data_IF_124507592266
#
_entry.id   IF_124507592266
#
_cell.length_a   1.000
_cell.length_b   1.000
_cell.length_c   1.000
_cell.angle_alpha   90.00
_cell.angle_beta   90.00
_cell.angle_gamma   90.00
#
_symmetry.space_group_name_H-M   'P 1'
#
loop_
_entity.id
_entity.type
_entity.pdbx_description
1 polymer ?
#
# COMPACT_ATOMS: atom_id res chain seq x y z
N UNK A 1 12.48 30.96 -7.42
CA UNK A 1 12.30 30.07 -7.80
C UNK A 1 10.93 29.81 -7.21
N UNK A 2 10.45 29.54 -8.28
CA UNK A 2 9.09 28.86 -8.22
C UNK A 2 8.62 27.54 -7.38
N UNK A 3 7.90 27.59 -6.08
CA UNK A 3 7.24 27.11 -4.82
C UNK A 3 6.51 26.24 -5.73
N UNK A 4 6.77 25.10 -6.05
CA UNK A 4 5.53 23.99 -6.37
C UNK A 4 5.12 23.33 -5.33
N UNK A 5 3.85 24.19 -4.86
CA UNK A 5 2.92 23.50 -3.84
C UNK A 5 2.30 22.56 -4.72
N UNK A 6 3.02 21.53 -3.49
CA UNK A 6 2.67 19.99 -4.03
C UNK A 6 1.03 20.05 -4.03
N UNK A 7 0.25 19.03 -4.56
CA UNK A 7 -1.39 19.29 -4.52
C UNK A 7 -1.67 18.53 -2.78
N UNK A 8 -2.78 18.68 -2.57
CA UNK A 8 -3.59 17.99 -1.25
C UNK A 8 -2.88 16.29 -1.24
N UNK A 9 -2.28 15.83 -0.02
CA UNK A 9 -2.33 14.53 -0.55
C UNK A 9 -3.09 14.01 -0.51
N UNK A 10 -3.61 12.68 -1.30
CA UNK A 10 -4.92 11.99 -0.88
C UNK A 10 -4.98 11.39 0.01
N UNK A 11 -5.64 10.68 0.62
CA UNK A 11 -5.90 9.35 1.38
C UNK A 11 -5.50 8.13 1.50
N UNK A 12 -5.01 7.96 0.50
CA UNK A 12 -4.32 6.62 -0.06
C UNK A 12 -3.11 7.10 0.11
N UNK A 13 -2.05 8.16 -0.33
CA UNK A 13 -1.01 9.14 0.27
C UNK A 13 -0.89 8.70 1.25
N UNK A 14 -1.65 9.33 2.03
CA UNK A 14 -1.58 9.55 3.64
C UNK A 14 -1.25 8.44 4.42
N UNK A 15 -2.28 7.14 3.74
CA UNK A 15 -2.15 6.19 4.49
C UNK A 15 -0.50 5.30 3.95
N UNK A 16 -0.12 5.42 2.77
CA UNK A 16 0.91 4.62 2.72
C UNK A 16 2.48 5.62 3.56
N UNK A 17 2.49 6.86 3.87
CA UNK A 17 3.07 7.82 4.23
C UNK A 17 3.02 7.29 5.75
N UNK A 18 2.13 6.93 6.43
CA UNK A 18 1.56 6.10 7.95
C UNK A 18 2.27 5.06 7.59
N UNK A 19 2.42 4.24 6.62
CA UNK A 19 3.64 2.86 7.00
C UNK A 19 5.26 3.35 6.99
N UNK A 20 5.16 4.41 5.99
CA UNK A 20 6.78 4.61 5.75
C UNK A 20 7.11 4.81 6.51
N UNK A 21 6.68 6.01 7.33
CA UNK A 21 7.19 7.01 7.90
C UNK A 21 6.92 6.96 9.42
N UNK A 22 5.74 5.76 9.85
CA UNK A 22 5.16 5.89 11.44
C UNK A 22 5.11 4.40 11.77
N UNK A 23 5.02 3.49 11.09
CA UNK A 23 5.00 2.07 11.41
C UNK A 23 6.36 1.59 11.27
N UNK A 24 6.84 1.08 12.64
CA UNK A 24 7.68 0.30 12.32
C UNK A 24 8.10 -1.09 11.65
N UNK A 25 9.20 -1.52 11.26
CA UNK A 25 9.54 -2.95 10.41
C UNK A 25 8.83 -3.94 11.30
N UNK A 26 8.15 -4.98 10.47
CA UNK A 26 8.43 -6.20 11.13
C UNK A 26 7.25 -6.41 12.53
N UNK A 27 6.55 -5.03 12.63
CA UNK A 27 5.73 -4.60 13.93
C UNK A 27 4.25 -4.59 13.72
N UNK A 28 3.69 -5.67 13.62
CA UNK A 28 2.33 -6.23 13.03
C UNK A 28 1.04 -5.38 14.33
N UNK A 29 0.53 -4.71 13.52
CA UNK A 29 -0.64 -3.52 14.59
C UNK A 29 -1.87 -4.13 13.82
N UNK A 30 -2.85 -4.16 14.35
CA UNK A 30 -4.79 -4.21 14.43
C UNK A 30 -4.89 -3.05 13.10
N UNK A 31 -5.80 -3.45 12.29
CA UNK A 31 -6.50 -2.32 11.60
C UNK A 31 -6.93 -1.67 12.54
N UNK A 32 -8.02 -1.52 13.55
CA UNK A 32 -8.59 -0.67 14.18
C UNK A 32 -7.16 0.39 14.63
N UNK A 33 -5.95 -0.35 15.36
CA UNK A 33 -4.57 0.84 15.24
C UNK A 33 -4.85 2.18 14.03
N UNK A 34 -4.87 1.77 12.91
CA UNK A 34 -4.61 2.09 11.58
C UNK A 34 -5.98 3.33 11.19
N UNK A 35 -7.18 2.41 11.30
CA UNK A 35 -8.16 3.38 11.68
C UNK A 35 -8.52 4.93 12.76
N UNK A 36 -7.78 4.34 13.98
CA UNK A 36 -7.68 5.41 15.03
C UNK A 36 -6.36 6.45 14.45
N UNK A 37 -5.44 5.73 14.11
CA UNK A 37 -4.21 6.73 13.92
C UNK A 37 -4.45 7.82 12.51
N UNK A 38 -5.30 7.26 11.42
CA UNK A 38 -5.47 7.66 10.76
C UNK A 38 -6.71 8.56 10.57
N UNK A 39 -7.33 8.49 11.04
CA UNK A 39 -8.99 8.89 11.09
C UNK A 39 -10.00 8.82 9.88
N UNK A 40 -9.46 7.46 9.16
CA UNK A 40 -10.19 7.15 8.21
C UNK A 40 -11.41 6.52 8.10
N UNK A 41 -12.46 5.88 8.04
CA UNK A 41 -13.08 5.04 8.34
C UNK A 41 -12.67 3.67 7.38
N UNK A 42 -12.93 2.47 8.52
CA UNK A 42 -12.88 0.99 8.17
C UNK A 42 -12.92 0.38 7.11
N UNK A 43 -13.89 0.55 6.23
CA UNK A 43 -14.77 0.36 5.55
C UNK A 43 -13.13 0.88 4.16
N UNK A 44 -12.72 2.06 4.22
CA UNK A 44 -12.13 2.66 3.50
C UNK A 44 -10.48 2.70 3.49
N UNK A 45 -10.45 2.05 5.17
CA UNK A 45 -8.86 1.55 5.14
C UNK A 45 -8.82 0.08 4.98
N UNK A 46 -9.50 -0.97 4.77
CA UNK A 46 -9.67 -2.16 4.26
C UNK A 46 -9.50 -2.14 2.84
N UNK A 47 -10.27 -1.75 2.23
CA UNK A 47 -10.13 -1.25 0.80
C UNK A 47 -8.92 -1.00 0.30
N UNK A 48 -8.31 0.54 1.14
CA UNK A 48 -7.16 0.63 0.64
C UNK A 48 -5.64 -0.39 1.17
N UNK A 49 -6.21 -1.05 2.03
CA UNK A 49 -4.87 -2.33 2.72
C UNK A 49 -4.97 -3.08 1.20
N UNK A 50 -5.97 -3.55 1.10
CA UNK A 50 -6.14 -4.91 -0.12
C UNK A 50 -5.60 -4.46 -1.33
N UNK A 51 -6.26 -3.16 -1.64
CA UNK A 51 -5.38 -2.67 -2.77
C UNK A 51 -3.61 -2.77 -2.49
N UNK A 52 -3.04 -2.06 -1.49
CA UNK A 52 -1.81 -1.80 -1.23
C UNK A 52 -1.21 -2.99 -1.22
N UNK A 53 -1.75 -4.40 -0.68
CA UNK A 53 -1.39 -5.73 -0.78
C UNK A 53 -0.74 -6.47 -2.41
N UNK A 54 -1.78 -5.76 -3.25
CA UNK A 54 -2.00 -6.22 -3.98
C UNK A 54 -0.99 -5.36 -5.35
N UNK A 55 -0.72 -4.00 -4.79
CA UNK A 55 0.01 -3.46 -6.14
C UNK A 55 1.63 -2.94 -4.96
N UNK A 56 1.69 -3.29 -4.14
CA UNK A 56 3.12 -3.10 -3.35
C UNK A 56 3.44 -4.74 -2.49
N UNK A 57 5.11 -3.93 -2.89
CA UNK A 57 5.72 -5.12 -2.02
C UNK A 57 6.20 -4.92 -1.01
N UNK A 58 6.63 -5.62 -0.20
CA UNK A 58 6.89 -5.38 1.27
C UNK A 58 5.35 -5.09 2.50
N UNK A 59 4.69 -5.49 1.75
CA UNK A 59 3.71 -5.14 2.44
C UNK A 59 2.90 -6.42 3.39
N UNK A 60 1.85 -6.71 4.35
CA UNK A 60 1.03 -7.66 4.51
C UNK A 60 -0.28 -7.38 4.92
N UNK A 61 -1.33 -7.86 4.49
CA UNK A 61 -2.50 -7.83 5.30
C UNK A 61 -3.04 -8.95 4.99
N UNK A 62 -3.73 -9.40 6.84
CA UNK A 62 -4.44 -10.65 6.62
C UNK A 62 -4.96 -10.48 7.61
N UNK A 63 -6.46 -11.61 7.73
CA UNK A 63 -7.45 -11.64 8.92
C UNK A 63 -6.91 -12.91 9.64
N UNK A 64 -6.49 -12.44 10.94
CA UNK A 64 -5.98 -13.59 12.16
C UNK A 64 -7.11 -13.54 13.21
N UNK A 65 -7.77 -14.46 13.06
CA UNK A 65 -8.80 -14.77 14.06
C UNK A 65 -10.03 -13.79 13.54
N UNK A 66 -10.29 -12.67 14.76
CA UNK A 66 -11.61 -12.26 14.35
C UNK A 66 -11.19 -10.79 13.81
N UNK A 67 -9.85 -10.73 13.64
CA UNK A 67 -9.14 -8.71 13.50
C UNK A 67 -8.28 -9.30 12.26
N UNK A 68 -7.92 -8.01 11.92
CA UNK A 68 -7.01 -7.76 10.39
C UNK A 68 -5.54 -7.22 11.28
N UNK A 69 -4.59 -8.18 10.90
CA UNK A 69 -2.85 -7.44 11.41
C UNK A 69 -2.68 -6.82 9.71
N UNK A 70 -1.90 -6.31 9.77
CA UNK A 70 -0.83 -5.30 8.92
C UNK A 70 0.39 -4.97 9.55
N UNK A 71 1.12 -5.10 8.50
CA UNK A 71 2.60 -4.91 8.51
C UNK A 71 3.61 -4.78 7.30
N UNK A 72 4.68 -4.17 7.37
CA UNK A 72 5.56 -4.15 6.61
C UNK A 72 7.08 -4.20 6.71
N UNK A 73 7.54 -5.56 5.48
CA UNK A 73 8.78 -5.94 6.24
C UNK A 73 10.11 -5.55 5.48
N UNK A 74 9.97 -3.91 4.97
CA UNK A 74 10.78 -3.06 4.73
C UNK A 74 10.80 -1.94 5.35
N UNK A 75 11.53 -0.53 4.73
CA UNK A 75 11.66 0.68 5.43
C UNK A 75 10.76 1.21 4.42
N UNK A 76 10.26 0.71 3.20
CA UNK A 76 9.26 1.67 2.32
C UNK A 76 8.69 0.46 1.49
N UNK A 77 7.40 0.37 1.21
CA UNK A 77 6.49 -0.40 0.66
C UNK A 77 6.95 0.19 -0.58
N UNK A 78 7.23 -0.65 -1.75
CA UNK A 78 7.61 -0.44 -3.08
C UNK A 78 6.39 -0.79 -4.08
N UNK A 79 5.89 -0.22 -4.97
CA UNK A 79 5.02 -0.06 -6.01
C UNK A 79 5.85 -1.63 -6.69
N UNK A 80 4.50 -2.10 -7.25
CA UNK A 80 5.16 -3.29 -8.33
C UNK A 80 5.67 -3.06 -9.89
N UNK A 81 6.56 -3.05 -10.40
CA UNK A 81 6.30 -3.02 -11.69
C UNK A 81 5.82 -3.82 -12.44
N UNK A 82 4.47 -3.44 -12.53
CA UNK A 82 3.28 -4.36 -13.60
C UNK A 82 3.47 -3.49 -15.03
N UNK A 83 3.73 -2.45 -15.06
CA UNK A 83 3.72 -1.61 -16.04
C UNK A 83 5.28 -1.55 -16.71
N UNK A 84 5.89 -2.46 -17.00
CA UNK A 84 7.04 -2.32 -17.60
C UNK A 84 6.80 -2.83 -19.12
N UNK A 85 7.73 -2.48 -20.45
CA UNK A 85 7.48 -2.91 -21.76
C UNK A 85 6.79 -4.45 -21.90
N UNK A 86 7.39 -5.33 -20.86
CA UNK A 86 7.42 -6.95 -20.78
C UNK A 86 6.06 -7.34 -21.13
N UNK A 87 5.25 -7.04 -20.65
CA UNK A 87 3.63 -7.19 -20.35
C UNK A 87 3.34 -7.34 -22.52
N UNK A 88 4.02 -6.25 -23.27
CA UNK A 88 4.02 -6.59 -24.62
C UNK A 88 4.77 -7.61 -25.57
N UNK A 89 5.49 -8.23 -24.39
CA UNK A 89 6.40 -9.18 -25.18
C UNK A 89 5.90 -10.75 -25.33
N UNK A 90 4.95 -11.07 -24.68
CA UNK A 90 3.93 -12.24 -24.59
C UNK A 90 3.07 -12.38 -25.36
N UNK A 91 2.73 -10.66 -26.21
CA UNK A 91 1.88 -10.72 -27.10
C UNK A 91 2.23 -11.27 -28.23
N UNK A 92 3.65 -11.19 -28.81
CA UNK A 92 4.45 -11.58 -30.02
C UNK A 92 4.56 -13.56 -29.95
N UNK A 93 4.63 -13.98 -28.96
CA UNK A 93 4.47 -15.56 -29.44
C UNK A 93 3.07 -16.78 -29.71
N UNK A 94 2.42 -15.75 -30.18
CA UNK A 94 1.22 -16.02 -30.31
C UNK A 94 0.65 -15.97 -31.98
N UNK A 95 1.71 -15.82 -33.05
CA UNK A 95 0.95 -15.67 -34.05
C UNK A 95 2.87 -15.51 -34.94
N UNK A 96 2.51 -17.27 -35.39
CA UNK A 96 3.53 -17.97 -36.18
C UNK A 96 2.56 -19.41 -36.52
#
# INVERSE_FOLDING_TARGET
MSSTKKPPKTGFEKIIDYYNNKLEINHPVAIAKVVEDTGFSWSFIKKTLTKIKEEYDGFHFEKSGNTWLTWKDRNHIIKKLDETCSRFLDEQDKEC
#
